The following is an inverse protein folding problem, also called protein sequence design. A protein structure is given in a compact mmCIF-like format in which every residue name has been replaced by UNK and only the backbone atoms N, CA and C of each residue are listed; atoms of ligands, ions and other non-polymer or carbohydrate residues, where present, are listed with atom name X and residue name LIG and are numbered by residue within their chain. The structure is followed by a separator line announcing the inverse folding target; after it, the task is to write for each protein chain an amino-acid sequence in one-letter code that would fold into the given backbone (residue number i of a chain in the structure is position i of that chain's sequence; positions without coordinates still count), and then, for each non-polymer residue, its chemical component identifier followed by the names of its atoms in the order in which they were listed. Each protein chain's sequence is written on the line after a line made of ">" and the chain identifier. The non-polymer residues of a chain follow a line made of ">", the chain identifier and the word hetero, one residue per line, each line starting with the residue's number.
data_IF_428131793270
#
_entry.id   IF_428131793270
#
_cell.length_a   1.000
_cell.length_b   1.000
_cell.length_c   1.000
_cell.angle_alpha   90.00
_cell.angle_beta   90.00
_cell.angle_gamma   90.00
#
_symmetry.space_group_name_H-M   'P 1'
#
loop_
_entity.id
_entity.type
_entity.pdbx_description
1 polymer ?
#
# COMPACT_ATOMS: atom_id res chain seq x y z
N UNK A 1 -6.53 5.31 14.67
CA UNK A 1 -5.98 3.84 13.92
C UNK A 1 -7.38 3.92 13.00
N UNK A 2 -8.35 4.13 12.86
CA UNK A 2 -8.89 3.92 11.39
C UNK A 2 -8.20 5.20 10.39
N UNK A 3 -8.39 6.13 10.51
CA UNK A 3 -7.26 7.22 9.76
C UNK A 3 -6.28 7.11 9.02
N UNK A 4 -5.26 6.33 9.87
CA UNK A 4 -4.23 5.84 9.72
C UNK A 4 -4.07 4.63 8.58
N UNK A 5 -4.81 3.67 9.37
CA UNK A 5 -5.26 2.39 8.39
C UNK A 5 -5.76 2.61 7.08
N UNK A 6 -6.40 3.84 6.81
CA UNK A 6 -7.09 4.45 6.09
C UNK A 6 -6.68 5.20 5.11
N UNK A 7 -5.52 5.86 5.52
CA UNK A 7 -4.64 6.45 4.57
C UNK A 7 -3.39 5.63 3.98
N UNK A 8 -2.98 4.64 4.94
CA UNK A 8 -1.79 3.29 4.60
C UNK A 8 -2.97 2.04 3.34
N UNK A 9 -3.98 2.34 3.58
CA UNK A 9 -4.73 1.53 2.22
C UNK A 9 -4.67 2.27 1.38
N UNK A 10 -5.20 3.72 0.90
CA UNK A 10 -5.42 4.97 0.21
C UNK A 10 -3.89 5.17 -0.31
N UNK A 11 -2.48 5.57 -0.09
CA UNK A 11 -1.72 5.51 -0.39
C UNK A 11 -1.25 4.29 -0.90
N UNK A 12 -1.49 2.56 -0.38
CA UNK A 12 -1.02 1.49 -0.87
C UNK A 12 -1.80 1.56 -2.01
N UNK A 13 -2.55 1.85 -2.88
CA UNK A 13 -3.45 2.10 -3.95
C UNK A 13 -2.71 2.46 -4.75
N UNK A 14 -2.11 3.98 -4.34
CA UNK A 14 -1.18 4.71 -5.39
C UNK A 14 0.26 4.02 -5.72
N UNK A 15 0.21 3.10 -5.36
CA UNK A 15 1.60 1.60 -5.93
C UNK A 15 1.08 0.95 -7.07
N UNK A 16 -0.16 0.49 -6.79
CA UNK A 16 -0.87 0.02 -8.12
C UNK A 16 -1.72 0.90 -9.12
N UNK A 17 -1.76 2.10 -8.93
CA UNK A 17 -1.95 3.53 -9.72
C UNK A 17 -0.73 3.63 -10.49
N UNK A 18 0.36 3.64 -10.24
CA UNK A 18 1.96 3.80 -10.53
C UNK A 18 1.94 2.91 -11.37
N UNK A 19 1.87 1.26 -10.97
CA UNK A 19 2.02 0.32 -11.57
C UNK A 19 1.46 0.47 -12.88
N UNK A 20 -0.20 0.61 -13.06
CA UNK A 20 -1.02 0.97 -14.13
C UNK A 20 -0.12 1.79 -15.30
N UNK A 21 -0.06 2.86 -14.75
CA UNK A 21 0.63 4.18 -15.38
C UNK A 21 1.84 4.04 -16.05
N UNK A 22 2.85 3.10 -15.55
CA UNK A 22 4.04 2.59 -16.05
C UNK A 22 3.52 1.54 -17.20
N UNK A 23 2.85 1.14 -17.60
CA UNK A 23 2.37 -0.04 -18.13
C UNK A 23 1.61 0.37 -19.16
N UNK A 24 0.31 1.36 -18.96
CA UNK A 24 0.03 2.01 -20.28
C UNK A 24 1.10 3.71 -20.60
N UNK A 25 2.41 3.55 -20.01
CA UNK A 25 3.55 4.62 -20.22
C UNK A 25 4.13 3.78 -21.57
N UNK A 26 4.58 2.44 -21.31
CA UNK A 26 6.02 2.04 -22.17
C UNK A 26 4.63 1.63 -22.93
N UNK A 27 3.31 1.14 -22.98
CA UNK A 27 2.46 0.80 -24.61
C UNK A 27 2.91 1.97 -25.56
N UNK A 28 2.20 2.66 -25.13
CA UNK A 28 2.22 4.49 -25.97
C UNK A 28 3.64 4.93 -26.17
N UNK A 29 4.74 4.89 -25.23
CA UNK A 29 5.84 4.70 -25.84
C UNK A 29 6.02 3.88 -26.96
N UNK A 30 6.28 2.60 -26.74
CA UNK A 30 6.31 1.48 -28.12
C UNK A 30 4.92 1.25 -29.80
N UNK A 31 4.12 1.92 -29.03
CA UNK A 31 3.16 1.76 -30.16
C UNK A 31 2.84 3.12 -31.19
N UNK A 32 3.01 4.24 -30.15
CA UNK A 32 2.60 5.74 -30.66
C UNK A 32 4.41 6.48 -31.43
N UNK A 33 5.10 6.49 -30.04
CA UNK A 33 6.64 7.20 -29.85
C UNK A 33 7.55 6.68 -30.91
N UNK A 34 7.74 5.30 -31.06
CA UNK A 34 8.63 4.31 -31.92
C UNK A 34 7.99 4.31 -33.01
N UNK A 35 6.68 3.96 -33.80
CA UNK A 35 6.09 3.63 -34.96
C UNK A 35 6.42 4.35 -35.40
N UNK A 36 6.66 4.42 -36.92
CA UNK A 36 6.73 5.28 -37.77
C UNK A 36 5.61 5.91 -38.87
N UNK A 37 4.85 5.37 -38.69
CA UNK A 37 3.15 5.58 -39.42
C UNK A 37 2.93 6.96 -39.49
N UNK A 38 2.43 7.46 -40.46
CA UNK A 38 1.56 8.85 -40.58
C UNK A 38 0.42 8.65 -39.70
N UNK A 39 0.20 7.89 -39.27
CA UNK A 39 -1.26 7.81 -38.47
C UNK A 39 -1.01 8.05 -37.11
N UNK A 40 0.03 7.09 -36.94
CA UNK A 40 0.87 7.84 -35.41
C UNK A 40 1.25 9.04 -34.84
N UNK A 41 1.87 9.64 -36.00
CA UNK A 41 2.14 11.14 -35.67
C UNK A 41 1.21 11.94 -35.66
N UNK A 42 -0.03 11.77 -35.90
CA UNK A 42 -1.14 11.86 -36.02
C UNK A 42 -1.90 12.09 -34.40
N UNK A 43 -1.57 10.50 -33.70
CA UNK A 43 -2.20 10.46 -32.14
C UNK A 43 -0.74 10.72 -31.02
N UNK A 44 -0.01 11.73 -31.62
CA UNK A 44 1.12 12.35 -30.68
C UNK A 44 0.09 13.71 -29.70
N UNK A 45 0.46 13.04 -28.67
CA UNK A 45 -0.06 13.76 -27.26
C UNK A 45 0.27 15.92 -27.42
N UNK A 46 1.35 15.89 -28.61
CA UNK A 46 1.69 17.26 -28.67
C UNK A 46 2.00 16.87 -30.59
N UNK A 47 1.12 17.50 -31.35
CA UNK A 47 1.62 17.21 -32.44
C UNK A 47 2.54 17.96 -33.07
N UNK A 48 3.24 17.22 -34.09
CA UNK A 48 4.36 17.82 -34.45
C UNK A 48 6.23 17.62 -33.75
N UNK A 49 6.05 17.21 -32.62
CA UNK A 49 7.42 17.11 -31.62
C UNK A 49 7.72 16.15 -30.77
N UNK A 50 7.54 14.82 -31.66
CA UNK A 50 8.22 13.31 -30.81
C UNK A 50 9.43 13.85 -29.47
N UNK A 51 10.07 14.41 -29.94
CA UNK A 51 11.17 14.76 -28.59
C UNK A 51 10.49 15.61 -27.67
N UNK A 52 9.71 16.51 -27.78
CA UNK A 52 8.67 17.16 -26.72
C UNK A 52 7.86 15.90 -26.03
N UNK A 53 6.89 15.12 -26.11
CA UNK A 53 6.39 14.19 -26.34
C UNK A 53 7.21 12.95 -25.49
N UNK A 54 8.41 13.15 -25.58
CA UNK A 54 9.34 11.95 -25.21
C UNK A 54 9.60 12.44 -23.74
N UNK A 55 9.99 13.66 -23.81
CA UNK A 55 10.23 14.54 -22.65
C UNK A 55 9.48 14.80 -21.58
N UNK A 56 8.04 15.09 -22.06
CA UNK A 56 7.06 14.95 -20.90
C UNK A 56 7.04 13.63 -20.44
N UNK A 57 6.68 12.58 -21.15
CA UNK A 57 6.16 11.44 -20.28
C UNK A 57 7.65 10.71 -19.59
N UNK A 58 8.76 10.67 -20.06
CA UNK A 58 10.10 11.14 -18.92
C UNK A 58 10.00 11.36 -17.51
N UNK A 59 9.71 13.08 -17.46
CA UNK A 59 9.30 13.48 -16.14
C UNK A 59 7.76 13.21 -15.43
N UNK A 60 6.82 12.55 -16.79
CA UNK A 60 5.33 12.63 -16.15
C UNK A 60 5.79 11.15 -15.31
N UNK A 61 6.74 9.99 -15.84
CA UNK A 61 7.28 8.68 -15.21
C UNK A 61 7.84 9.03 -14.04
N UNK A 62 8.90 10.07 -14.00
CA UNK A 62 9.71 10.34 -12.58
C UNK A 62 8.82 10.61 -11.60
N UNK A 63 8.11 11.66 -11.48
CA UNK A 63 7.45 11.95 -10.86
C UNK A 63 6.68 10.57 -9.56
N UNK A 64 5.58 10.25 -10.31
CA UNK A 64 4.79 9.28 -9.65
C UNK A 64 5.92 8.43 -8.77
N UNK A 65 7.53 7.95 -9.61
CA UNK A 65 7.82 6.96 -8.64
C UNK A 65 9.30 8.03 -7.35
N UNK A 66 9.07 9.43 -7.74
CA UNK A 66 9.67 9.64 -6.48
C UNK A 66 8.35 9.87 -5.64
N UNK A 67 7.09 9.81 -6.05
CA UNK A 67 6.17 10.02 -4.77
C UNK A 67 6.12 9.00 -3.92
N UNK A 68 6.19 7.89 -4.56
CA UNK A 68 5.73 6.59 -3.94
C UNK A 68 6.91 6.10 -3.21
N UNK A 69 8.13 6.84 -3.28
CA UNK A 69 9.61 5.74 -2.39
C UNK A 69 9.36 7.12 -1.17
N UNK A 70 8.95 8.32 -1.26
CA UNK A 70 8.73 9.43 -0.60
C UNK A 70 7.31 8.53 0.63
N UNK A 71 6.42 8.02 -0.20
CA UNK A 71 5.28 7.47 0.78
C UNK A 71 6.01 6.31 1.50
N UNK A 72 7.01 5.66 0.73
CA UNK A 72 7.61 4.30 1.15
C UNK A 72 8.26 4.77 2.82
N UNK A 73 9.09 5.66 2.37
CA UNK A 73 9.83 6.21 3.73
C UNK A 73 9.03 6.87 4.86
N UNK A 74 7.82 7.59 4.27
CA UNK A 74 7.60 8.16 5.19
C UNK A 74 6.41 6.87 6.62
N UNK A 75 5.47 5.60 5.49
CA UNK A 75 4.81 4.93 6.15
C UNK A 75 6.01 3.79 7.31
N UNK A 76 7.14 3.43 6.66
CA UNK A 76 8.35 3.20 7.92
C UNK A 76 8.29 4.08 8.70
N UNK A 77 7.91 5.39 8.77
CA UNK A 77 7.92 5.99 10.42
C UNK A 77 6.71 6.29 10.95
N UNK A 78 6.00 5.34 10.30
CA UNK A 78 4.18 5.79 10.61
C UNK A 78 4.26 4.22 12.11
N UNK A 79 5.20 3.73 11.84
CA UNK A 79 5.09 2.23 12.83
C UNK A 79 3.75 2.15 13.57
N UNK A 80 2.85 0.99 12.52
CA UNK A 80 1.56 0.94 12.44
C UNK A 80 1.90 -0.44 13.32
N UNK A 81 2.19 -1.35 13.19
CA UNK A 81 2.76 -2.22 14.52
C UNK A 81 2.63 -2.21 15.96
N UNK A 82 4.01 -1.50 15.82
CA UNK A 82 3.86 -0.59 17.20
C UNK A 82 3.14 0.09 17.96
N UNK A 83 1.66 1.12 17.15
CA UNK A 83 0.94 1.63 17.51
C UNK A 83 -0.36 0.14 17.84
N UNK A 84 -0.16 -0.56 16.79
CA UNK A 84 -1.55 -1.57 17.08
C UNK A 84 -1.12 -2.52 18.10
N UNK A 85 0.43 -3.20 18.56
CA UNK A 85 0.63 -3.98 19.76
C UNK A 85 0.69 -2.85 21.05
N UNK A 86 0.77 -1.46 20.99
CA UNK A 86 0.64 -0.88 22.44
C UNK A 86 -0.89 -0.61 22.92
N UNK A 87 -1.55 -0.84 21.99
CA UNK A 87 -3.14 -0.52 21.91
C UNK A 87 -3.30 -1.98 22.65
N UNK A 88 -3.15 -3.04 21.66
CA UNK A 88 -3.68 -3.87 21.99
C UNK A 88 -3.19 -4.71 23.91
N UNK A 89 -2.03 -4.57 24.47
CA UNK A 89 -1.36 -4.41 25.49
C UNK A 89 -2.45 -3.90 26.24
N UNK A 90 -2.47 -2.40 26.00
CA UNK A 90 -3.31 -1.43 27.18
C UNK A 90 -4.73 -2.21 27.24
N UNK A 91 -5.14 -2.78 26.49
CA UNK A 91 -6.59 -2.88 26.42
C UNK A 91 -6.47 -4.30 26.98
N UNK A 92 -5.91 -5.30 26.36
CA UNK A 92 -5.62 -6.50 27.34
C UNK A 92 -4.93 -6.33 28.89
N UNK A 93 -4.53 -5.71 29.53
CA UNK A 93 -4.10 -5.02 30.54
C UNK A 93 -5.15 -4.86 31.37
N UNK A 94 -6.05 -3.06 30.97
CA UNK A 94 -7.00 -2.64 31.45
C UNK A 94 -8.55 -3.64 31.79
N UNK A 95 -8.18 -4.94 30.50
CA UNK A 95 -9.98 -5.69 30.84
C UNK A 95 -9.38 -6.78 31.90
N UNK A 96 -8.22 -7.02 32.14
CA UNK A 96 -7.52 -7.93 33.50
C UNK A 96 -7.71 -7.34 34.59
N UNK A 97 -6.88 -5.85 34.75
CA UNK A 97 -7.90 -5.47 36.10
C UNK A 97 -9.28 -4.80 36.40
N UNK A 98 -10.12 -5.00 35.43
CA UNK A 98 -11.49 -4.90 35.14
C UNK A 98 -12.29 -6.16 35.80
N UNK A 99 -11.73 -7.45 35.74
CA UNK A 99 -11.85 -8.93 35.91
C UNK A 99 -12.62 -9.06 37.16
N UNK A 100 -13.69 -9.58 37.49
CA UNK A 100 -14.55 -9.66 38.28
C UNK A 100 -13.72 -11.00 39.42
N UNK A 101 -13.67 -11.04 40.94
CA UNK A 101 -13.15 -11.92 41.41
C UNK A 101 -13.18 -13.57 40.88
N UNK A 102 -14.67 -14.09 40.23
CA UNK A 102 -14.70 -15.13 39.95
C UNK A 102 -13.94 -15.68 38.50
N UNK A 103 -13.78 -14.48 37.56
CA UNK A 103 -13.11 -14.56 36.71
C UNK A 103 -11.40 -14.33 37.05
N UNK A 104 -11.41 -13.85 37.97
CA UNK A 104 -9.57 -13.72 38.08
C UNK A 104 -9.27 -14.97 38.99
N UNK A 105 -9.73 -16.08 39.26
CA UNK A 105 -9.90 -16.85 40.07
C UNK A 105 -9.73 -18.16 38.58
N UNK A 106 -10.41 -17.69 37.64
CA UNK A 106 -10.29 -18.93 36.53
C UNK A 106 -9.30 -18.66 35.67
N UNK A 107 -8.33 -17.43 35.82
CA UNK A 107 -7.30 -17.66 34.63
C UNK A 107 -5.93 -17.16 35.27
N UNK A 108 -4.94 -17.96 35.12
CA UNK A 108 -3.67 -17.83 35.63
C UNK A 108 -2.80 -16.53 35.29
N UNK A 109 -2.47 -15.92 36.29
CA UNK A 109 -1.55 -14.08 36.22
C UNK A 109 -0.38 -14.71 34.63
N UNK A 110 -0.10 -15.78 34.94
CA UNK A 110 1.09 -16.38 34.33
C UNK A 110 0.56 -16.42 32.46
N UNK A 111 -0.74 -16.78 32.42
CA UNK A 111 -1.63 -16.76 31.20
C UNK A 111 -1.66 -15.10 30.10
N UNK A 112 -1.68 -14.27 31.31
CA UNK A 112 -2.32 -12.87 31.19
C UNK A 112 -1.12 -12.66 30.34
N UNK A 113 -0.33 -12.86 31.63
CA UNK A 113 1.18 -12.27 30.98
C UNK A 113 1.74 -12.77 29.95
N UNK A 114 1.87 -13.95 29.85
CA UNK A 114 2.25 -15.02 28.02
C UNK A 114 1.27 -13.62 26.69
N UNK A 115 0.11 -13.62 27.47
CA UNK A 115 -1.04 -13.24 26.06
C UNK A 115 -0.98 -11.89 25.64
N UNK A 116 -0.20 -11.43 26.92
CA UNK A 116 -0.04 -9.38 26.76
C UNK A 116 1.59 -9.06 26.11
N UNK A 117 2.25 -10.08 26.36
CA UNK A 117 3.60 -10.22 25.78
C UNK A 117 3.69 -10.73 24.51
N UNK A 118 3.59 -11.61 24.63
CA UNK A 118 3.86 -12.67 23.18
C UNK A 118 2.37 -12.66 22.19
N UNK A 119 1.18 -12.89 22.42
CA UNK A 119 0.40 -12.87 21.35
C UNK A 119 -0.36 -11.63 21.09
N UNK A 120 -0.23 -10.68 21.80
CA UNK A 120 -0.52 -9.33 21.40
C UNK A 120 0.68 -8.66 19.49
N UNK A 121 1.69 -9.48 20.38
CA UNK A 121 2.80 -9.18 19.65
C UNK A 121 2.70 -10.04 17.72
N UNK A 122 2.16 -11.05 18.34
CA UNK A 122 2.04 -11.77 16.81
C UNK A 122 0.59 -11.51 16.31
N UNK A 123 -0.24 -10.96 17.12
CA UNK A 123 -1.74 -10.36 16.87
C UNK A 123 -1.41 -9.13 15.94
N UNK A 124 -0.46 -8.02 16.35
CA UNK A 124 -0.17 -6.91 16.13
C UNK A 124 0.63 -7.28 14.54
N UNK A 125 1.50 -8.04 14.08
CA UNK A 125 2.31 -8.93 13.48
C UNK A 125 1.27 -9.09 12.38
N UNK A 126 -0.02 -10.00 12.79
CA UNK A 126 -0.79 -10.52 11.52
C UNK A 126 -1.57 -9.43 11.41
N UNK A 127 -1.92 -8.19 12.22
CA UNK A 127 -2.73 -7.25 11.23
C UNK A 127 -2.05 -6.38 10.34
N UNK A 128 -0.57 -6.07 10.52
CA UNK A 128 0.28 -5.60 9.41
C UNK A 128 0.29 -6.78 8.32
N UNK A 129 0.52 -7.70 8.38
CA UNK A 129 0.19 -8.27 7.29
C UNK A 129 -0.78 -8.50 6.54
N UNK A 130 -1.93 -8.63 7.00
CA UNK A 130 -3.28 -8.39 6.59
C UNK A 130 -3.44 -7.29 5.23
N UNK A 131 -2.78 -5.55 5.92
CA UNK A 131 -2.45 -4.65 5.45
C UNK A 131 -1.58 -5.32 4.24
N UNK A 132 -0.77 -5.49 4.33
CA UNK A 132 -0.05 -6.12 3.38
C UNK A 132 -0.17 -6.67 1.75
N UNK A 133 -0.92 -7.72 2.43
CA UNK A 133 -2.01 -8.49 1.53
C UNK A 133 -2.79 -8.00 0.89
N UNK A 134 -3.89 -7.22 1.27
CA UNK A 134 -4.66 -6.19 0.41
C UNK A 134 -3.72 -5.11 -0.54
N UNK A 135 -2.65 -4.98 -0.26
CA UNK A 135 -2.17 -3.95 -0.98
C UNK A 135 -1.93 -4.97 -2.20
N UNK A 136 -1.12 -6.44 -1.66
CA UNK A 136 -0.94 -7.39 -2.98
C UNK A 136 -2.53 -7.73 -3.97
N UNK A 137 -3.32 -8.23 -3.28
CA UNK A 137 -4.72 -8.11 -3.84
C UNK A 137 -4.97 -6.92 -4.67
N UNK A 138 -5.11 -5.77 -4.74
CA UNK A 138 -5.02 -4.48 -5.06
C UNK A 138 -4.11 -4.58 -6.46
N UNK A 139 -3.12 -5.39 -6.46
CA UNK A 139 -1.89 -5.34 -7.70
C UNK A 139 -2.33 -6.01 -8.10
N UNK A 140 -2.94 -7.08 -8.09
CA UNK A 140 -3.51 -8.44 -8.85
C UNK A 140 -4.23 -7.99 -10.02
N UNK A 141 -5.48 -7.03 -9.21
CA UNK A 141 -6.51 -6.57 -10.00
C UNK A 141 -6.55 -5.39 -10.67
N UNK A 142 -5.34 -4.88 -10.47
CA UNK A 142 -5.05 -4.03 -11.79
C UNK A 142 -4.09 -4.52 -13.12
N UNK A 143 -3.13 -5.58 -12.50
CA UNK A 143 -2.81 -6.35 -13.75
C UNK A 143 -3.81 -6.83 -14.64
N UNK A 144 -4.92 -7.46 -13.93
CA UNK A 144 -6.13 -8.36 -14.54
C UNK A 144 -6.55 -7.25 -15.51
N UNK A 145 -7.33 -6.50 -14.95
CA UNK A 145 -8.19 -4.95 -15.50
C UNK A 145 -7.30 -4.98 -16.72
N UNK A 146 -5.90 -4.73 -16.36
CA UNK A 146 -4.65 -4.18 -17.39
C UNK A 146 -4.58 -4.90 -18.71
N UNK A 147 -4.62 -6.28 -18.29
CA UNK A 147 -4.66 -7.61 -19.25
C UNK A 147 -5.90 -7.67 -20.08
N UNK A 148 -7.36 -7.23 -19.42
CA UNK A 148 -8.46 -7.46 -20.26
C UNK A 148 -8.97 -6.18 -20.50
N UNK A 149 -7.99 -5.19 -21.00
CA UNK A 149 -8.52 -4.09 -21.64
C UNK A 149 -7.31 -3.59 -22.84
N UNK A 150 -6.46 -4.70 -22.56
CA UNK A 150 -5.65 -4.79 -23.96
C UNK A 150 -5.76 -5.99 -25.15
#
# INVERSE_FOLDING_TARGET
>A
MRARTLTSLLFDQMHNAYLFMTLSINIYLIDVVFTRDEGARAALLIPGQPIATARFLAVAYAVPMVLVHAWDALKTKLDIEGHVRVFLQRSMFRKYLNYAEESRRSVRPAEIQLAITTDSVDLAAGYATLITLSKMCGKMVVLMIFVATQ
#
